data_IF_385944624247
#
_entry.id   IF_385944624247
#
_cell.length_a   1.000
_cell.length_b   1.000
_cell.length_c   1.000
_cell.angle_alpha   90.00
_cell.angle_beta   90.00
_cell.angle_gamma   90.00
#
_symmetry.space_group_name_H-M   'P 1'
#
loop_
_entity.id
_entity.type
_entity.pdbx_description
1 polymer ?
#
# COMPACT_ATOMS: atom_id res chain seq x y z
N UNK A 1 15.98 -3.75 -0.42
CA UNK A 1 14.79 -4.33 0.15
C UNK A 1 14.92 -3.33 1.06
N UNK A 2 16.00 -2.85 2.07
CA UNK A 2 16.14 -1.86 2.85
C UNK A 2 15.81 -0.50 2.10
N UNK A 3 16.15 0.26 1.39
CA UNK A 3 16.06 1.87 1.04
C UNK A 3 14.48 1.62 0.47
N UNK A 4 13.65 1.01 0.20
CA UNK A 4 11.93 0.60 -0.32
C UNK A 4 11.02 0.74 0.62
N UNK A 5 11.89 0.12 1.83
CA UNK A 5 11.05 -0.05 3.10
C UNK A 5 11.33 0.99 4.00
N UNK A 6 12.30 1.70 4.00
CA UNK A 6 12.76 3.02 4.25
C UNK A 6 12.10 4.27 3.73
N UNK A 7 11.74 4.26 2.54
CA UNK A 7 10.68 5.25 1.53
C UNK A 7 9.19 5.17 2.26
N UNK A 8 8.88 3.97 2.20
CA UNK A 8 7.50 3.36 2.58
C UNK A 8 7.25 4.38 4.11
N UNK A 9 7.90 3.78 5.07
CA UNK A 9 8.03 4.32 6.43
C UNK A 9 7.93 5.55 6.60
N UNK A 10 8.67 6.02 5.49
CA UNK A 10 9.01 7.81 6.00
C UNK A 10 7.72 8.17 5.15
N UNK A 11 7.31 8.08 3.82
CA UNK A 11 5.49 8.56 3.59
C UNK A 11 4.60 8.38 4.54
N UNK A 12 4.76 6.86 5.32
CA UNK A 12 3.58 6.54 6.56
C UNK A 12 3.85 7.39 7.55
N UNK A 13 5.10 7.99 8.06
CA UNK A 13 5.25 8.42 9.44
C UNK A 13 4.68 9.84 8.93
N UNK A 14 5.09 10.60 7.13
CA UNK A 14 4.03 11.89 7.03
C UNK A 14 3.27 12.22 7.43
N UNK A 15 2.02 11.08 6.75
CA UNK A 15 1.04 10.95 6.45
C UNK A 15 0.47 11.21 8.21
N UNK A 16 1.08 10.97 9.18
CA UNK A 16 0.07 11.27 10.74
C UNK A 16 1.28 12.57 10.97
N UNK A 17 2.01 13.58 10.25
CA UNK A 17 1.92 15.10 11.02
C UNK A 17 1.07 15.61 9.70
N UNK A 18 0.71 15.14 8.59
CA UNK A 18 -0.42 16.15 8.18
C UNK A 18 -1.69 16.29 8.97
N UNK A 19 -1.47 17.94 9.20
CA UNK A 19 -2.48 18.47 10.71
C UNK A 19 -3.87 18.77 9.90
N UNK A 20 -4.64 17.44 10.02
CA UNK A 20 -6.03 17.53 8.95
C UNK A 20 -7.14 17.02 10.58
N UNK A 21 -7.86 17.60 10.55
CA UNK A 21 -9.22 16.45 11.29
C UNK A 21 -9.17 15.41 11.63
N UNK A 22 -9.74 15.57 10.07
CA UNK A 22 -9.90 13.77 9.81
C UNK A 22 -8.58 12.62 10.42
N UNK A 23 -7.68 13.01 9.95
CA UNK A 23 -6.66 12.14 10.48
C UNK A 23 -6.26 12.21 11.72
N UNK A 24 -6.65 13.05 12.25
CA UNK A 24 -6.32 13.17 14.33
C UNK A 24 -7.93 12.58 14.69
N UNK A 25 -9.04 12.60 14.46
CA UNK A 25 -10.25 11.82 14.61
C UNK A 25 -9.76 10.54 14.65
N UNK A 26 -9.06 10.05 12.87
CA UNK A 26 -8.89 8.53 12.88
C UNK A 26 -8.19 8.20 13.17
N UNK A 27 -7.16 8.18 14.09
CA UNK A 27 -5.75 8.10 14.63
C UNK A 27 -5.28 6.15 14.50
N UNK A 28 -6.39 5.73 15.60
CA UNK A 28 -6.11 4.86 15.86
C UNK A 28 -6.59 3.41 14.65
N UNK A 29 -7.98 3.90 13.72
CA UNK A 29 -8.59 3.36 12.48
C UNK A 29 -7.06 3.56 11.37
N UNK A 30 -6.37 4.19 11.73
CA UNK A 30 -4.96 4.70 10.22
C UNK A 30 -4.13 3.47 10.70
N UNK A 31 -3.40 3.54 12.02
CA UNK A 31 -2.83 2.69 12.90
C UNK A 31 -2.86 0.79 12.83
N UNK A 32 -4.17 1.10 12.92
CA UNK A 32 -4.85 -0.61 12.02
C UNK A 32 -4.66 -0.68 11.27
N UNK A 33 -5.36 0.05 9.76
CA UNK A 33 -4.75 -0.29 8.55
C UNK A 33 -4.03 0.22 7.54
N UNK A 34 -3.22 0.85 8.36
CA UNK A 34 -2.11 1.84 7.19
C UNK A 34 -0.80 0.73 7.33
N UNK A 35 -0.16 0.42 6.50
CA UNK A 35 1.35 -0.77 6.44
C UNK A 35 2.03 0.15 5.27
N UNK A 36 3.50 0.02 5.78
CA UNK A 36 4.19 0.68 4.74
C UNK A 36 5.09 -0.82 4.37
N UNK A 37 5.79 -0.90 2.91
CA UNK A 37 5.81 -2.10 2.80
C UNK A 37 6.65 -1.81 1.38
N UNK A 38 7.85 -2.19 1.65
CA UNK A 38 9.35 -2.17 0.50
C UNK A 38 9.25 -3.27 -0.30
N UNK A 39 8.94 -3.20 -1.56
CA UNK A 39 9.05 -4.19 -2.65
C UNK A 39 10.26 -4.02 -3.29
N UNK A 40 11.22 -3.26 -3.51
CA UNK A 40 12.90 -3.29 -3.74
C UNK A 40 12.06 -3.57 -5.39
N UNK A 41 12.75 -4.68 -6.15
CA UNK A 41 12.90 -4.84 -7.79
C UNK A 41 11.62 -6.10 -7.81
N UNK A 42 10.84 -6.41 -6.89
CA UNK A 42 9.80 -7.66 -7.16
C UNK A 42 8.23 -6.78 -8.01
N UNK A 43 8.39 -5.88 -8.32
CA UNK A 43 7.47 -5.18 -8.89
C UNK A 43 8.19 -4.20 -9.50
N UNK A 44 9.02 -4.11 -10.64
CA UNK A 44 8.86 -3.01 -11.91
C UNK A 44 8.00 -2.86 -12.77
N UNK A 45 7.93 -1.33 -13.01
CA UNK A 45 7.25 -1.22 -14.16
C UNK A 45 8.29 -0.89 -16.04
N UNK A 46 7.91 -1.44 -16.56
CA UNK A 46 8.59 -2.02 -17.95
C UNK A 46 8.07 -1.01 -18.98
N UNK A 47 8.76 -0.56 -20.20
CA UNK A 47 8.60 0.38 -21.20
C UNK A 47 8.15 -0.51 -22.51
N UNK A 48 8.57 -1.56 -22.32
CA UNK A 48 8.22 -2.43 -23.46
C UNK A 48 7.03 -3.45 -23.06
N UNK A 49 6.63 -4.26 -23.93
CA UNK A 49 5.11 -5.52 -24.20
C UNK A 49 5.72 -6.53 -23.64
N UNK A 50 7.41 -6.75 -23.73
CA UNK A 50 7.29 -7.86 -23.39
C UNK A 50 8.67 -8.55 -21.88
N UNK A 51 8.05 -6.75 -21.38
CA UNK A 51 8.86 -6.85 -20.18
C UNK A 51 10.22 -7.17 -19.75
N UNK A 52 10.59 -6.62 -20.98
CA UNK A 52 12.67 -6.67 -21.18
C UNK A 52 13.50 -5.42 -20.66
N UNK A 53 12.69 -4.25 -21.01
CA UNK A 53 13.11 -3.04 -20.29
C UNK A 53 12.36 -2.23 -19.27
N UNK A 54 12.89 -2.29 -18.12
CA UNK A 54 12.28 -1.73 -17.19
C UNK A 54 12.94 0.00 -16.97
N UNK A 55 10.99 0.56 -16.85
CA UNK A 55 11.31 1.78 -16.86
C UNK A 55 12.05 2.23 -15.53
N UNK A 56 13.19 2.99 -14.70
CA UNK A 56 14.10 3.00 -13.44
C UNK A 56 13.22 4.02 -13.39
N UNK A 57 12.56 5.00 -14.10
CA UNK A 57 12.10 6.19 -13.31
C UNK A 57 10.78 5.87 -12.25
N UNK A 58 10.36 5.14 -13.27
CA UNK A 58 8.45 4.12 -13.11
C UNK A 58 8.43 3.68 -11.80
N UNK A 59 9.56 2.94 -12.03
CA UNK A 59 9.52 1.91 -11.33
C UNK A 59 10.47 2.52 -9.92
N UNK A 60 10.44 3.33 -9.67
CA UNK A 60 11.32 3.83 -8.02
C UNK A 60 10.07 4.64 -7.59
N UNK A 61 8.92 4.61 -7.21
CA UNK A 61 7.42 4.99 -6.53
C UNK A 61 7.75 4.33 -5.51
N UNK A 62 6.38 5.59 -4.64
CA UNK A 62 6.19 4.86 -3.61
C UNK A 62 4.67 4.89 -4.12
N UNK A 63 3.59 3.83 -3.88
CA UNK A 63 2.17 3.71 -4.28
C UNK A 63 1.14 3.49 -2.95
N UNK A 64 -0.03 4.22 -3.24
CA UNK A 64 -0.55 4.09 -2.06
C UNK A 64 -1.60 2.76 -2.38
N UNK A 65 -1.81 1.47 -1.91
CA UNK A 65 -3.05 0.62 -1.99
C UNK A 65 -3.87 0.89 -1.09
N UNK A 66 -5.21 0.16 -1.46
CA UNK A 66 -6.50 0.03 -0.91
C UNK A 66 -6.59 -1.63 -1.14
N UNK A 67 -6.46 -2.44 0.01
CA UNK A 67 -7.00 -4.32 -0.01
C UNK A 67 -8.27 -4.14 0.39
N UNK A 68 -9.00 -4.60 -0.25
CA UNK A 68 -10.88 -4.76 0.33
C UNK A 68 -10.68 -6.46 0.73
N UNK A 69 -11.15 -6.97 1.90
CA UNK A 69 -11.34 -7.97 2.46
C UNK A 69 -12.68 -8.50 2.11
N UNK A 70 -13.03 -7.94 0.69
CA UNK A 70 -14.36 -8.50 -0.03
C UNK A 70 -14.33 -9.91 -0.21
N UNK A 71 -13.80 -10.75 -0.51
CA UNK A 71 -13.58 -12.05 -0.82
C UNK A 71 -14.19 -12.98 0.99
N UNK A 72 -13.28 -12.69 1.71
CA UNK A 72 -13.92 -13.04 3.14
C UNK A 72 -14.80 -12.47 3.60
N UNK A 73 -15.70 -11.09 3.27
CA UNK A 73 -17.15 -11.17 3.94
C UNK A 73 -18.00 -11.89 3.03
N UNK A 74 -18.08 -12.13 1.10
CA UNK A 74 -18.63 -12.74 0.76
C UNK A 74 -18.79 -14.42 1.30
N UNK A 75 -17.58 -14.75 1.67
CA UNK A 75 -17.76 -15.82 2.36
C UNK A 75 -18.24 -16.61 3.81
N UNK A 76 -17.94 -15.28 4.47
CA UNK A 76 -18.89 -15.27 5.70
C UNK A 76 -20.56 -14.95 5.78
N UNK A 77 -21.21 -14.37 5.00
CA UNK A 77 -22.57 -14.12 3.91
C UNK A 77 -22.71 -15.74 3.53
N UNK A 78 -22.32 -16.35 2.89
CA UNK A 78 -22.55 -17.70 2.46
C UNK A 78 -22.83 -18.87 3.36
N UNK A 79 -21.81 -18.80 4.09
CA UNK A 79 -21.98 -19.29 5.82
C UNK A 79 -22.70 -19.55 6.70
N UNK A 80 -23.28 -18.32 6.33
CA UNK A 80 -23.93 -17.88 7.85
C UNK A 80 -25.96 -17.81 7.19
N UNK A 81 -26.09 -18.50 6.03
CA UNK A 81 -27.14 -18.76 5.28
C UNK A 81 -27.37 -20.04 5.40
N UNK A 82 -26.69 -20.86 5.36
CA UNK A 82 -26.60 -22.51 5.67
C UNK A 82 -27.33 -22.64 7.08
#
# INVERSE_FOLDING_TARGET
MKLSQERANNVLSYCYTIDAPFIHDNRVWLEEHFRANGMAFAKLKYMDTNQTISDIIKSRRVEFKVEMKTEEKIYKILKASE
#
